data_IF_610998932623
#
_entry.id   IF_610998932623
#
_cell.length_a   1.000
_cell.length_b   1.000
_cell.length_c   1.000
_cell.angle_alpha   90.00
_cell.angle_beta   90.00
_cell.angle_gamma   90.00
#
_symmetry.space_group_name_H-M   'P 1'
#
loop_
_entity.id
_entity.type
_entity.pdbx_description
1 polymer ?
#
# COMPACT_ATOMS: atom_id res chain seq x y z
N UNK A 1 -2.17 -5.35 -18.68
CA UNK A 1 -3.56 -6.72 -19.04
C UNK A 1 -5.07 -5.99 -19.20
N UNK A 2 -4.92 -5.34 -20.35
CA UNK A 2 -5.42 -4.17 -20.80
C UNK A 2 -6.40 -4.74 -22.08
N UNK A 3 -6.29 -5.90 -22.55
CA UNK A 3 -7.13 -6.43 -23.66
C UNK A 3 -8.16 -7.23 -23.45
N UNK A 4 -9.52 -6.95 -24.09
CA UNK A 4 -10.37 -7.62 -24.09
C UNK A 4 -10.12 -9.17 -23.75
N UNK A 5 -9.07 -10.19 -24.69
CA UNK A 5 -8.80 -11.31 -24.18
C UNK A 5 -8.23 -11.36 -22.65
N UNK A 6 -7.73 -10.68 -22.44
CA UNK A 6 -7.27 -10.80 -20.75
C UNK A 6 -8.31 -11.03 -19.56
N UNK A 7 -9.29 -11.08 -19.83
CA UNK A 7 -10.53 -11.78 -19.00
C UNK A 7 -11.72 -12.48 -19.61
N UNK A 8 -11.75 -13.66 -19.78
CA UNK A 8 -12.79 -14.55 -19.98
C UNK A 8 -13.90 -14.63 -19.29
N UNK A 9 -15.98 -15.09 -20.29
CA UNK A 9 -16.16 -15.62 -18.84
C UNK A 9 -15.95 -16.66 -17.83
N UNK A 10 -15.15 -17.50 -18.58
CA UNK A 10 -14.75 -18.36 -17.19
C UNK A 10 -13.40 -18.35 -16.22
N UNK A 11 -12.59 -17.06 -16.76
CA UNK A 11 -11.66 -16.81 -15.62
C UNK A 11 -12.18 -15.57 -14.99
N UNK A 12 -13.07 -14.79 -15.12
CA UNK A 12 -14.16 -14.19 -14.48
C UNK A 12 -14.84 -14.87 -13.18
N UNK A 13 -15.67 -16.25 -13.68
CA UNK A 13 -16.58 -16.66 -12.90
C UNK A 13 -15.30 -17.53 -11.93
N UNK A 14 -14.18 -17.82 -12.02
CA UNK A 14 -13.19 -18.56 -11.57
C UNK A 14 -13.09 -17.79 -10.28
N UNK A 15 -12.78 -16.15 -10.33
CA UNK A 15 -12.96 -15.32 -9.54
C UNK A 15 -13.96 -14.80 -8.53
N UNK A 16 -15.37 -15.12 -9.38
CA UNK A 16 -16.42 -14.91 -8.51
C UNK A 16 -16.79 -16.36 -7.87
N UNK A 17 -16.46 -17.73 -8.17
CA UNK A 17 -16.20 -18.79 -7.33
C UNK A 17 -15.24 -18.92 -6.20
N UNK A 18 -14.24 -18.08 -5.87
CA UNK A 18 -13.48 -17.79 -5.17
C UNK A 18 -13.70 -17.03 -3.94
N UNK A 19 -13.85 -17.29 -2.71
CA UNK A 19 -14.73 -16.37 -1.65
C UNK A 19 -13.80 -15.39 -1.22
N UNK A 20 -12.26 -15.67 -1.01
CA UNK A 20 -11.27 -14.33 -0.77
C UNK A 20 -11.36 -13.38 -1.74
N UNK A 21 -11.62 -12.75 -3.05
CA UNK A 21 -11.90 -12.25 -3.60
C UNK A 21 -13.22 -11.32 -3.34
N UNK A 22 -14.00 -11.57 -2.37
CA UNK A 22 -15.59 -10.87 -2.22
C UNK A 22 -15.72 -10.24 -3.28
N UNK A 23 -16.22 -11.01 -3.97
CA UNK A 23 -16.92 -9.87 -5.83
C UNK A 23 -18.31 -9.21 -5.57
N UNK A 24 -18.91 -10.10 -4.50
CA UNK A 24 -19.95 -9.01 -4.21
C UNK A 24 -20.06 -7.64 -3.55
N UNK A 25 -18.62 -7.66 -3.08
CA UNK A 25 -18.58 -6.34 -2.87
C UNK A 25 -18.14 -5.63 -3.99
N UNK A 26 -17.72 -5.56 -5.45
CA UNK A 26 -17.61 -4.61 -6.64
C UNK A 26 -18.31 -4.49 -6.92
N UNK A 27 -18.18 -2.62 -7.69
CA UNK A 27 -19.33 -2.12 -8.05
C UNK A 27 -18.76 -2.30 -9.70
N UNK A 28 -19.52 -3.60 -10.39
CA UNK A 28 -19.66 -3.83 -11.66
C UNK A 28 -20.01 -2.88 -12.52
N UNK A 29 -19.03 -2.34 -13.19
CA UNK A 29 -19.67 -1.49 -14.65
C UNK A 29 -20.83 -1.50 -15.50
N UNK A 30 -21.52 -0.84 -16.03
CA UNK A 30 -22.55 -1.03 -17.29
C UNK A 30 -21.73 -2.15 -18.11
N UNK A 31 -22.19 -3.14 -18.25
CA UNK A 31 -22.04 -4.07 -19.77
C UNK A 31 -20.58 -5.49 -18.48
N UNK A 32 -20.13 -5.22 -17.35
CA UNK A 32 -19.42 -6.02 -16.83
C UNK A 32 -18.06 -5.76 -17.30
N UNK A 33 -17.01 -5.93 -16.60
CA UNK A 33 -15.66 -5.90 -16.25
C UNK A 33 -14.88 -6.19 -18.22
N UNK A 34 -13.82 -5.13 -19.00
CA UNK A 34 -13.82 -5.66 -19.98
C UNK A 34 -12.76 -6.15 -20.30
N UNK A 35 -11.73 -5.73 -19.00
CA UNK A 35 -10.53 -6.47 -18.78
C UNK A 35 -10.15 -7.21 -17.92
N UNK A 36 -8.87 -7.44 -17.44
CA UNK A 36 -8.41 -8.00 -16.05
C UNK A 36 -7.96 -6.82 -15.11
N UNK A 37 -7.37 -6.02 -16.02
CA UNK A 37 -6.94 -4.66 -15.10
C UNK A 37 -8.77 -3.67 -14.26
N UNK A 38 -9.14 -3.70 -15.52
CA UNK A 38 -10.38 -3.40 -14.90
C UNK A 38 -11.25 -4.16 -13.77
N UNK A 39 -11.21 -5.51 -13.83
CA UNK A 39 -11.29 -6.31 -12.36
C UNK A 39 -10.71 -6.09 -11.75
N UNK A 40 -9.39 -6.46 -11.51
CA UNK A 40 -8.52 -6.07 -10.45
C UNK A 40 -8.48 -5.26 -9.53
N UNK A 41 -8.31 -3.69 -10.63
CA UNK A 41 -8.76 -1.95 -9.78
C UNK A 41 -10.40 -2.15 -9.89
N UNK A 42 -10.80 -2.68 -9.37
CA UNK A 42 -12.37 -2.59 -9.93
C UNK A 42 -12.59 -1.47 -8.39
N UNK A 43 -13.82 -0.93 -8.35
CA UNK A 43 -14.25 -0.24 -7.16
C UNK A 43 -14.89 -0.99 -6.49
N UNK A 44 -15.09 -0.65 -5.22
CA UNK A 44 -16.17 -1.29 -4.84
C UNK A 44 -17.55 -0.50 -4.47
N UNK A 45 -18.44 -1.29 -4.13
CA UNK A 45 -19.87 -0.38 -3.87
C UNK A 45 -19.98 0.55 -2.80
N UNK A 46 -20.52 1.97 -2.70
CA UNK A 46 -20.90 2.62 -1.78
C UNK A 46 -20.80 1.89 -0.56
N UNK A 47 -19.92 2.10 0.74
CA UNK A 47 -20.70 2.09 1.41
C UNK A 47 -19.71 0.60 2.12
N UNK A 48 -19.17 -0.47 1.62
CA UNK A 48 -18.51 -1.57 1.55
C UNK A 48 -17.15 -1.38 2.15
N UNK A 49 -16.61 0.18 2.40
CA UNK A 49 -15.43 0.64 3.28
C UNK A 49 -15.90 1.77 4.06
N UNK A 50 -16.80 1.72 5.23
CA UNK A 50 -16.74 2.74 6.10
C UNK A 50 -15.33 3.58 6.52
N UNK A 51 -15.44 4.82 6.64
CA UNK A 51 -13.91 5.10 7.63
C UNK A 51 -13.95 5.75 9.08
N UNK A 52 -13.39 5.20 9.40
CA UNK A 52 -13.63 5.41 10.76
C UNK A 52 -12.78 7.07 11.16
N UNK A 53 -13.55 7.72 12.17
CA UNK A 53 -13.02 8.81 12.74
C UNK A 53 -13.18 9.86 11.54
N UNK A 54 -14.01 10.27 10.66
CA UNK A 54 -13.43 10.70 9.67
C UNK A 54 -12.85 12.06 9.70
N UNK A 55 -13.35 13.05 10.63
CA UNK A 55 -13.30 14.15 11.13
C UNK A 55 -12.15 14.36 12.22
N UNK A 56 -11.52 13.74 12.63
CA UNK A 56 -10.74 12.79 13.79
C UNK A 56 -9.11 12.73 13.40
N UNK A 57 -8.55 13.86 13.30
CA UNK A 57 -7.23 13.96 12.29
C UNK A 57 -5.79 13.07 13.54
N UNK A 58 -6.27 12.89 14.57
CA UNK A 58 -5.59 11.93 15.88
C UNK A 58 -5.57 10.68 15.09
N UNK A 59 -6.81 10.22 14.13
CA UNK A 59 -7.07 8.92 14.11
C UNK A 59 -6.62 8.27 13.02
N UNK A 60 -5.57 7.59 12.76
CA UNK A 60 -4.76 7.32 11.24
C UNK A 60 -5.64 6.24 10.92
N UNK A 61 -6.15 6.41 9.97
CA UNK A 61 -6.71 4.53 9.30
C UNK A 61 -5.87 3.95 8.01
N UNK A 62 -6.32 2.90 8.28
CA UNK A 62 -5.35 1.67 7.19
C UNK A 62 -5.69 2.54 5.77
N UNK A 63 -4.39 2.78 4.87
CA UNK A 63 -4.77 3.17 3.65
C UNK A 63 -5.08 2.22 2.76
N UNK A 64 -5.31 0.92 2.39
CA UNK A 64 -5.42 -0.43 1.76
C UNK A 64 -6.26 -0.84 2.65
N UNK A 65 -6.33 -2.24 1.50
CA UNK A 65 -7.32 -3.71 2.55
C UNK A 65 -5.68 -4.51 2.63
N UNK A 66 -4.80 -4.42 4.02
CA UNK A 66 -3.65 -5.37 3.82
C UNK A 66 -3.12 -5.87 4.85
N UNK A 67 -2.02 -6.78 4.98
CA UNK A 67 -1.75 -7.32 5.78
C UNK A 67 -0.65 -7.03 6.70
N UNK A 68 -0.11 -6.91 7.88
CA UNK A 68 1.69 -6.62 8.27
C UNK A 68 2.42 -7.59 7.51
N UNK A 69 3.26 -7.79 7.28
CA UNK A 69 4.25 -8.94 6.86
C UNK A 69 4.67 -9.48 7.89
N UNK A 70 4.13 -10.21 8.51
CA UNK A 70 5.23 -11.35 9.69
C UNK A 70 6.50 -12.54 9.03
N UNK A 71 6.58 -12.14 7.90
CA UNK A 71 8.21 -12.64 7.57
C UNK A 71 9.11 -12.95 8.54
N UNK A 72 9.06 -11.45 8.92
CA UNK A 72 10.08 -10.83 10.37
C UNK A 72 9.55 -10.54 11.58
N UNK A 73 9.61 -10.84 12.74
CA UNK A 73 8.66 -10.58 13.91
C UNK A 73 9.24 -8.74 13.48
N UNK A 74 8.10 -7.96 14.39
CA UNK A 74 8.39 -6.75 14.55
C UNK A 74 9.10 -5.97 13.77
N UNK A 75 8.70 -6.51 12.63
CA UNK A 75 9.63 -5.19 11.22
C UNK A 75 8.34 -4.11 10.19
N UNK A 76 7.25 -5.12 10.64
CA UNK A 76 6.20 -4.51 10.38
C UNK A 76 5.91 -3.13 10.32
N UNK A 77 6.33 -2.57 11.60
CA UNK A 77 6.24 -1.17 12.26
C UNK A 77 7.63 -1.08 12.94
N UNK A 78 8.30 0.23 12.45
CA UNK A 78 9.44 0.38 13.35
C UNK A 78 9.36 2.04 13.41
N UNK A 79 10.18 2.59 14.45
CA UNK A 79 10.91 3.74 15.13
C UNK A 79 12.21 4.14 13.97
N UNK A 80 11.85 5.19 13.28
CA UNK A 80 12.92 5.31 12.40
C UNK A 80 14.45 6.29 13.31
N UNK A 81 15.45 5.60 12.89
CA UNK A 81 16.68 6.10 13.86
C UNK A 81 16.93 7.38 13.12
N UNK A 82 17.96 8.20 14.14
CA UNK A 82 18.68 9.30 13.93
C UNK A 82 19.28 9.30 12.13
N UNK A 83 19.35 10.13 11.04
CA UNK A 83 19.76 10.07 9.92
C UNK A 83 18.59 9.63 9.09
N UNK A 84 17.08 9.22 9.25
CA UNK A 84 16.33 8.68 8.80
C UNK A 84 16.42 6.94 8.27
N UNK A 85 17.35 6.47 9.33
CA UNK A 85 17.90 5.15 9.18
C UNK A 85 16.35 4.28 9.65
N UNK A 86 15.78 2.64 8.79
CA UNK A 86 15.33 1.96 9.50
C UNK A 86 15.84 0.24 9.40
N UNK A 87 15.82 -0.28 10.16
CA UNK A 87 16.01 -1.72 10.50
C UNK A 87 15.26 -2.42 9.67
N UNK A 88 15.43 -3.11 8.37
CA UNK A 88 14.46 -3.80 7.81
C UNK A 88 15.23 -5.39 7.16
N UNK A 89 14.74 -6.04 7.91
CA UNK A 89 15.66 -8.04 7.39
C UNK A 89 16.51 -8.03 8.42
N UNK A 90 17.14 -6.74 9.04
CA UNK A 90 18.68 -6.94 9.77
C UNK A 90 19.52 -6.01 8.88
N UNK A 91 19.21 -5.56 8.08
CA UNK A 91 19.88 -4.53 7.33
C UNK A 91 19.29 -2.87 7.20
N UNK A 92 20.57 -1.73 7.43
CA UNK A 92 20.18 -0.41 7.33
C UNK A 92 19.73 0.04 5.96
N UNK A 93 18.34 0.71 5.77
CA UNK A 93 17.88 1.50 4.57
C UNK A 93 17.60 2.59 4.89
N UNK A 94 17.26 3.69 4.45
CA UNK A 94 17.19 5.19 4.74
C UNK A 94 16.21 5.91 4.13
N UNK A 95 15.17 6.50 4.69
CA UNK A 95 13.76 7.19 4.28
C UNK A 95 14.72 7.96 3.12
N UNK A 96 15.56 8.42 3.10
CA UNK A 96 15.91 9.28 1.61
C UNK A 96 15.90 8.45 0.51
N UNK A 97 16.34 7.09 0.89
CA UNK A 97 16.46 6.16 -0.68
C UNK A 97 15.45 5.34 -0.46
N UNK A 98 14.39 5.41 0.21
CA UNK A 98 13.22 5.55 -0.26
C UNK A 98 12.15 6.37 -0.85
N UNK A 99 12.24 8.06 -0.79
CA UNK A 99 11.76 8.75 -1.23
C UNK A 99 12.63 9.30 -2.77
N UNK A 100 13.61 8.96 -2.73
CA UNK A 100 14.36 9.05 -3.94
C UNK A 100 14.31 10.65 -4.48
N UNK A 101 15.17 11.62 -3.63
CA UNK A 101 15.54 13.14 -4.13
C UNK A 101 14.25 13.85 -3.68
N UNK A 102 13.28 13.50 -3.04
CA UNK A 102 12.28 14.24 -1.80
C UNK A 102 12.57 15.35 -1.27
N UNK A 103 12.59 16.65 -1.60
CA UNK A 103 13.15 17.37 -0.45
C UNK A 103 12.59 17.08 1.48
N UNK A 104 11.42 16.60 1.20
CA UNK A 104 10.51 15.81 2.13
C UNK A 104 11.54 15.08 3.60
N UNK A 105 12.79 13.96 2.63
CA UNK A 105 12.91 13.05 3.34
C UNK A 105 13.66 12.91 4.81
N UNK A 106 14.45 14.32 5.18
CA UNK A 106 14.58 14.46 6.33
C UNK A 106 13.53 14.78 7.43
N UNK A 107 12.87 15.14 6.82
CA UNK A 107 11.78 15.51 7.45
C UNK A 107 10.70 14.33 8.85
N UNK A 108 11.38 13.20 8.17
CA UNK A 108 10.70 11.99 8.70
C UNK A 108 11.79 11.05 9.35
N UNK A 109 13.09 11.66 9.61
CA UNK A 109 13.73 11.47 11.27
C UNK A 109 13.12 11.68 12.54
N UNK A 110 13.16 10.42 13.20
CA UNK A 110 12.51 10.30 14.32
C UNK A 110 11.37 9.80 14.03
N UNK A 111 11.08 9.72 13.76
CA UNK A 111 9.36 9.21 13.11
C UNK A 111 8.58 7.32 12.86
N UNK A 112 8.04 7.20 12.31
CA UNK A 112 7.19 5.85 12.52
C UNK A 112 7.42 5.36 11.23
N UNK A 113 7.66 4.42 10.41
CA UNK A 113 7.79 3.18 9.40
C UNK A 113 6.40 2.50 9.89
N UNK A 114 5.49 2.27 9.08
CA UNK A 114 4.62 1.24 8.58
C UNK A 114 5.31 0.45 7.09
N UNK A 115 4.59 -0.67 7.25
CA UNK A 115 4.96 -1.81 5.60
C UNK A 115 3.80 -2.70 6.19
N UNK A 116 2.83 -3.14 5.07
CA UNK A 116 2.03 -3.79 4.79
C UNK A 116 1.79 -4.57 3.34
N UNK A 117 1.48 -5.84 3.02
CA UNK A 117 1.21 -6.25 1.77
C UNK A 117 -0.32 -6.56 1.83
N UNK A 118 -0.57 -6.29 0.41
CA UNK A 118 -1.74 -6.23 0.24
C UNK A 118 -1.27 -8.16 -0.81
N UNK A 119 -2.41 -8.42 -0.64
CA UNK A 119 -2.75 -9.78 -1.29
C UNK A 119 -3.35 -9.73 -2.55
N UNK A 120 -3.28 -11.01 -3.59
CA UNK A 120 -3.72 -10.60 -4.71
C UNK A 120 -5.27 -10.14 -5.17
N UNK A 121 -5.84 -11.02 -3.93
CA UNK A 121 -7.67 -10.95 -4.00
C UNK A 121 -7.89 -9.87 -2.94
N UNK A 122 -7.01 -8.84 -2.38
CA UNK A 122 -7.64 -7.38 -1.81
C UNK A 122 -7.95 -6.59 -2.86
N UNK A 123 -8.03 -5.58 -2.55
CA UNK A 123 -9.44 -4.33 -2.77
C UNK A 123 -7.83 -3.60 -2.94
N UNK A 124 -6.89 -3.10 -4.49
CA UNK A 124 -6.01 -3.01 -4.93
C UNK A 124 -5.89 -1.33 -5.14
N UNK A 125 -6.64 -0.44 -4.79
CA UNK A 125 -6.69 0.92 -4.62
C UNK A 125 -6.41 1.47 -3.00
N UNK A 126 -5.71 2.63 -2.95
CA UNK A 126 -4.87 3.07 -1.79
C UNK A 126 -5.70 4.57 -1.89
N UNK A 127 -5.59 4.97 -0.41
CA UNK A 127 -6.74 5.66 -0.17
C UNK A 127 -5.77 6.84 1.08
N UNK A 128 -5.96 8.04 1.30
CA UNK A 128 -5.51 8.82 2.21
C UNK A 128 -5.80 8.39 3.88
N UNK A 129 -4.62 8.09 4.25
CA UNK A 129 -4.68 7.34 5.82
C UNK A 129 -5.20 8.78 6.65
N UNK A 130 -4.61 10.15 6.07
CA UNK A 130 -5.34 11.31 7.01
C UNK A 130 -5.64 12.32 5.90
N UNK A 131 -6.40 13.29 6.33
CA UNK A 131 -6.80 14.63 5.70
C UNK A 131 -5.56 15.44 5.61
N UNK A 132 -5.28 16.00 4.56
CA UNK A 132 -4.26 17.04 4.15
C UNK A 132 -4.08 17.87 3.03
N UNK A 133 -3.45 18.21 2.93
CA UNK A 133 -2.64 18.81 1.92
C UNK A 133 -1.65 17.92 0.70
N UNK A 134 -1.72 17.70 -0.53
CA UNK A 134 -0.80 16.92 -1.43
C UNK A 134 0.27 17.90 -1.62
N UNK A 135 1.81 17.77 -1.12
CA UNK A 135 3.24 18.01 -1.36
C UNK A 135 4.12 17.90 -2.20
N UNK A 136 3.98 16.74 -2.17
CA UNK A 136 4.09 15.93 -3.59
C UNK A 136 4.04 14.91 -3.64
N UNK A 137 3.82 14.52 -4.94
CA UNK A 137 3.11 12.94 -6.05
C UNK A 137 3.97 12.93 -6.91
N UNK A 138 4.68 11.77 -7.17
CA UNK A 138 5.56 11.23 -8.35
C UNK A 138 5.16 9.52 -7.97
N UNK A 139 5.69 9.44 -8.91
CA UNK A 139 6.12 7.85 -9.40
C UNK A 139 7.78 8.07 -9.20
N UNK A 140 8.23 6.73 -8.63
CA UNK A 140 9.41 6.54 -8.67
C UNK A 140 10.04 5.51 -9.22
N UNK A 141 10.85 5.25 -10.38
CA UNK A 141 10.86 4.19 -11.72
C UNK A 141 12.23 3.38 -10.58
N UNK A 142 11.91 2.05 -10.61
CA UNK A 142 12.69 1.41 -10.18
C UNK A 142 12.62 -0.12 -10.99
N UNK A 143 13.18 -0.82 -10.25
CA UNK A 143 13.67 -2.49 -10.65
C UNK A 143 12.37 -3.09 -10.78
N UNK A 144 11.85 -4.33 -11.41
CA UNK A 144 10.86 -5.28 -11.27
C UNK A 144 11.55 -6.57 -10.92
N UNK A 145 11.58 -7.15 -9.28
CA UNK A 145 12.33 -7.79 -9.43
C UNK A 145 11.45 -9.65 -8.65
N UNK A 146 12.38 -10.60 -9.47
CA UNK A 146 11.21 -12.00 -9.23
C UNK A 146 12.33 -12.83 -8.34
N UNK A 147 11.91 -13.44 -7.63
CA UNK A 147 12.71 -14.53 -6.79
C UNK A 147 13.22 -15.89 -7.57
N UNK A 148 14.20 -16.03 -7.88
CA UNK A 148 14.45 -17.62 -8.33
C UNK A 148 16.12 -18.48 -7.71
N UNK A 149 16.07 -19.33 -7.62
CA UNK A 149 17.47 -19.95 -7.37
C UNK A 149 18.18 -20.17 -8.19
N UNK A 150 19.80 -20.82 -7.49
CA UNK A 150 21.03 -20.57 -8.21
C UNK A 150 20.49 -21.37 -9.79
N UNK A 151 19.46 -22.27 -9.82
CA UNK A 151 19.41 -22.95 -11.01
C UNK A 151 18.09 -22.34 -11.81
N UNK A 152 17.64 -20.99 -11.16
CA UNK A 152 16.83 -20.35 -12.08
C UNK A 152 15.61 -20.99 -11.97
N UNK A 153 15.34 -21.97 -10.84
CA UNK A 153 14.22 -22.53 -10.30
C UNK A 153 13.20 -21.55 -9.27
N UNK A 154 11.87 -21.24 -9.67
CA UNK A 154 10.92 -20.96 -8.19
C UNK A 154 11.74 -21.57 -7.15
N UNK A 155 12.04 -20.49 -6.26
CA UNK A 155 12.86 -21.31 -4.72
C UNK A 155 11.48 -22.03 -4.01
N UNK A 156 10.57 -21.34 -4.08
CA UNK A 156 9.22 -21.35 -3.65
C UNK A 156 8.40 -22.11 -4.24
N UNK A 157 7.47 -23.40 -4.30
CA UNK A 157 6.47 -24.13 -5.22
C UNK A 157 5.06 -23.54 -4.42
N UNK A 158 5.40 -22.03 -5.04
CA UNK A 158 3.69 -21.22 -4.76
C UNK A 158 2.79 -21.82 -5.75
N UNK A 159 1.55 -22.23 -5.52
CA UNK A 159 -0.02 -21.69 -5.96
C UNK A 159 -0.31 -20.28 -6.59
N UNK A 160 0.57 -19.70 -6.83
CA UNK A 160 0.66 -17.98 -7.18
C UNK A 160 1.71 -17.55 -7.62
N UNK A 161 0.97 -16.21 -7.65
CA UNK A 161 2.21 -15.00 -8.52
C UNK A 161 2.72 -14.15 -6.91
N UNK A 162 3.91 -14.70 -6.40
CA UNK A 162 4.76 -13.94 -5.53
C UNK A 162 5.98 -13.07 -5.87
N UNK A 163 6.16 -11.96 -5.72
CA UNK A 163 7.76 -11.79 -5.35
C UNK A 163 8.61 -11.53 -4.62
N UNK A 164 9.85 -11.36 -4.49
CA UNK A 164 10.48 -11.98 -3.94
C UNK A 164 10.80 -11.06 -2.69
N UNK A 165 10.86 -11.95 -1.17
CA UNK A 165 10.47 -11.31 0.29
C UNK A 165 12.16 -10.89 0.64
N UNK A 166 12.97 -10.71 -0.08
CA UNK A 166 14.56 -10.27 -0.07
C UNK A 166 14.46 -9.15 1.01
N UNK A 167 15.76 -8.45 1.56
CA UNK A 167 15.98 -7.62 1.65
C UNK A 167 16.40 -6.34 0.73
N UNK A 168 15.32 -5.41 1.18
CA UNK A 168 15.94 -3.76 0.34
C UNK A 168 14.79 -3.95 -1.16
N UNK A 169 13.76 -4.80 -1.49
CA UNK A 169 13.36 -5.07 -2.25
C UNK A 169 12.12 -3.73 -2.50
N UNK A 170 11.76 -3.19 -1.36
CA UNK A 170 10.94 -2.23 -1.69
C UNK A 170 11.55 -0.51 -1.84
N UNK A 171 12.98 -0.46 -1.24
CA UNK A 171 13.32 0.24 -1.68
C UNK A 171 14.05 0.34 -3.76
N UNK A 172 13.98 -0.28 -4.12
CA UNK A 172 14.99 -0.85 -5.16
C UNK A 172 13.35 -0.79 -6.50
N UNK A 173 12.46 -0.94 -5.92
CA UNK A 173 11.08 -1.20 -6.78
C UNK A 173 10.35 -0.20 -7.04
N UNK A 174 9.82 0.26 -8.37
CA UNK A 174 8.64 0.93 -8.96
C UNK A 174 7.71 1.25 -7.70
N UNK A 175 7.59 2.42 -7.61
CA UNK A 175 6.70 2.73 -6.58
C UNK A 175 6.16 4.38 -6.67
N UNK A 176 4.46 4.70 -6.41
CA UNK A 176 4.04 5.63 -5.93
C UNK A 176 4.51 6.34 -4.54
N UNK A 177 4.91 7.75 -4.49
CA UNK A 177 5.09 8.84 -3.29
C UNK A 177 3.61 9.81 -3.59
N UNK A 178 3.26 9.61 -2.56
CA UNK A 178 2.46 10.73 -2.28
C UNK A 178 2.66 11.40 -0.58
N UNK A 179 3.41 12.94 -0.78
CA UNK A 179 2.92 13.40 0.53
C UNK A 179 1.97 14.25 0.63
N UNK A 180 1.37 13.98 1.98
CA UNK A 180 0.51 14.75 2.95
C UNK A 180 0.76 15.62 4.04
N UNK A 181 0.20 16.42 3.99
CA UNK A 181 0.66 17.37 5.16
C UNK A 181 -0.32 18.11 5.46
N UNK A 182 -0.43 17.18 7.14
CA UNK A 182 -1.49 17.15 7.89
C UNK A 182 -1.37 18.60 9.08
N UNK A 183 -2.24 18.78 9.45
CA UNK A 183 -1.80 20.40 10.36
C UNK A 183 -1.36 19.65 11.44
N UNK A 184 -2.73 18.51 12.34
CA UNK A 184 -2.42 17.82 13.25
C UNK A 184 -1.01 17.12 13.56
N UNK A 185 -0.80 15.93 12.64
CA UNK A 185 0.12 15.22 12.41
C UNK A 185 1.42 15.38 11.71
N UNK A 186 1.69 16.63 11.28
CA UNK A 186 2.90 16.94 10.26
C UNK A 186 2.54 15.88 9.06
N UNK A 187 3.83 15.58 8.49
CA UNK A 187 3.86 15.39 7.11
C UNK A 187 3.89 13.53 7.02
N UNK A 188 2.87 13.23 6.29
CA UNK A 188 2.89 11.50 6.22
C UNK A 188 3.17 11.27 4.77
N UNK A 189 3.72 10.09 4.22
CA UNK A 189 4.49 9.99 3.12
C UNK A 189 3.50 8.44 3.16
N UNK A 190 2.76 8.14 1.64
CA UNK A 190 2.19 7.16 1.42
C UNK A 190 2.43 6.86 -0.01
N UNK A 191 3.38 5.19 0.17
CA UNK A 191 4.00 4.45 -0.75
C UNK A 191 3.72 3.29 -1.67
N UNK A 192 2.75 3.16 -2.31
CA UNK A 192 2.39 2.05 -2.72
C UNK A 192 3.58 1.61 -3.80
N UNK A 193 4.14 0.34 -3.27
CA UNK A 193 5.64 -0.11 -3.72
C UNK A 193 4.53 -1.40 -5.00
N UNK A 194 5.15 -1.31 -5.95
CA UNK A 194 4.78 -2.40 -6.82
C UNK A 194 5.86 -3.67 -6.79
N UNK A 195 5.32 -5.04 -6.63
CA UNK A 195 6.02 -6.00 -6.48
C UNK A 195 6.52 -6.81 -7.84
N UNK A 196 6.70 -7.99 -8.31
CA UNK A 196 6.98 -8.60 -9.01
C UNK A 196 5.45 -9.06 -9.85
N UNK A 197 5.90 -8.24 -11.13
CA UNK A 197 4.71 -8.67 -12.21
C UNK A 197 3.38 -7.39 -11.97
N UNK A 198 3.49 -6.54 -10.76
CA UNK A 198 3.14 -5.25 -10.50
C UNK A 198 3.82 -4.16 -10.63
N UNK A 199 4.35 -3.52 -11.48
CA UNK A 199 5.23 -2.79 -11.42
C UNK A 199 4.21 -1.16 -11.70
N UNK A 200 3.20 -1.73 -12.18
CA UNK A 200 1.89 -0.41 -13.06
C UNK A 200 1.61 0.39 -11.60
N UNK A 201 1.92 1.46 -10.91
CA UNK A 201 0.97 2.42 -9.71
C UNK A 201 0.73 3.42 -10.62
N UNK A 202 -0.51 3.73 -10.65
CA UNK A 202 -1.31 4.75 -11.30
C UNK A 202 -1.79 5.66 -9.95
N UNK A 203 -1.15 7.09 -9.83
CA UNK A 203 -1.42 8.16 -8.70
C UNK A 203 -2.45 8.91 -9.41
N UNK A 204 -3.52 8.96 -8.51
CA UNK A 204 -4.67 9.99 -8.91
C UNK A 204 -4.40 11.30 -8.49
N UNK A 205 -3.73 11.57 -7.81
CA UNK A 205 -3.62 12.62 -7.02
C UNK A 205 -2.04 13.49 -8.14
N UNK A 206 -2.16 14.42 -7.22
CA UNK A 206 -1.04 15.80 -7.52
C UNK A 206 -0.73 16.70 -6.54
N UNK A 207 0.55 16.91 -6.47
CA UNK A 207 1.21 18.26 -5.55
C UNK A 207 -0.15 19.70 -5.29
N UNK A 208 -0.76 20.17 -4.68
CA UNK A 208 -2.06 20.72 -4.33
C UNK A 208 -3.24 20.68 -4.50
N UNK A 209 -3.25 19.18 -4.37
CA UNK A 209 -4.96 18.66 -3.98
C UNK A 209 -4.77 18.31 -2.78
N UNK A 210 -6.54 18.79 -1.97
CA UNK A 210 -6.68 18.86 -1.20
C UNK A 210 -7.30 17.54 -0.83
N UNK A 211 -6.70 16.69 0.22
CA UNK A 211 -7.84 15.37 0.44
C UNK A 211 -7.89 15.52 2.05
N UNK A 212 -9.61 14.59 1.72
CA UNK A 212 -10.08 14.25 2.86
C UNK A 212 -9.75 12.86 3.54
N UNK A 213 -10.10 12.27 4.81
CA UNK A 213 -9.49 11.21 4.87
C UNK A 213 -10.26 10.02 4.19
N UNK A 214 -9.68 8.90 3.65
CA UNK A 214 -10.33 8.10 2.39
C UNK A 214 -10.28 8.22 1.21
N UNK A 215 -9.95 9.79 0.95
CA UNK A 215 -10.21 9.64 -0.34
C UNK A 215 -8.67 9.25 -1.42
N UNK A 216 -9.17 8.55 -2.50
CA UNK A 216 -8.64 8.08 -3.59
C UNK A 216 -7.26 8.64 -3.99
N UNK A 217 -5.82 7.52 -3.89
CA UNK A 217 -4.83 8.66 -3.87
C UNK A 217 -4.04 7.09 -5.26
N UNK A 218 -4.45 6.13 -5.35
CA UNK A 218 -3.64 5.49 -6.31
C UNK A 218 -4.47 3.86 -6.40
N UNK A 219 -3.99 3.81 -7.77
CA UNK A 219 -4.89 2.20 -8.03
C UNK A 219 -3.37 1.22 -8.37
N UNK A 220 -3.12 0.10 -8.10
CA UNK A 220 -2.37 -0.54 -8.66
C UNK A 220 -2.75 -1.52 -9.86
N UNK A 221 -2.11 -1.97 -10.72
CA UNK A 221 -2.93 -2.50 -11.81
C UNK A 221 -2.22 -4.27 -11.74
N UNK A 222 -2.70 -5.49 -12.73
CA UNK A 222 -2.51 -7.15 -12.19
C UNK A 222 -1.22 -7.11 -11.56
N UNK A 223 -1.37 -7.66 -10.19
CA UNK A 223 0.06 -8.45 -9.77
C UNK A 223 -0.18 -8.44 -8.10
N UNK A 224 1.06 -8.42 -7.56
CA UNK A 224 0.89 -8.67 -5.87
C UNK A 224 1.51 -6.97 -5.46
N UNK A 225 1.49 -6.72 -4.92
CA UNK A 225 1.65 -4.84 -4.04
C UNK A 225 1.83 -4.66 -2.71
N UNK A 226 2.67 -3.81 -2.07
CA UNK A 226 2.93 -3.39 -0.86
C UNK A 226 2.50 -2.08 -0.53
N UNK A 227 2.30 -1.47 0.65
CA UNK A 227 2.12 -0.05 1.19
C UNK A 227 2.72 0.34 2.02
N UNK A 228 3.68 1.28 2.13
CA UNK A 228 4.24 1.53 2.65
C UNK A 228 3.88 3.33 3.46
N UNK A 229 3.75 3.20 4.76
CA UNK A 229 3.45 4.94 5.31
C UNK A 229 4.40 5.41 6.19
N UNK A 230 4.82 6.21 6.06
CA UNK A 230 5.98 7.12 6.62
C UNK A 230 5.47 8.01 7.42
N UNK A 231 5.57 7.97 8.94
CA UNK A 231 5.17 9.25 9.53
C UNK A 231 6.11 10.37 10.28
N UNK A 232 6.03 11.35 9.97
CA UNK A 232 6.98 12.52 10.97
C UNK A 232 7.16 12.33 12.26
N UNK A 233 7.81 12.67 12.98
CA UNK A 233 7.98 12.46 14.14
C UNK A 233 7.02 13.55 15.35
N UNK A 234 6.19 14.47 14.67
CA UNK A 234 5.49 15.38 15.27
C UNK A 234 4.36 14.39 15.42
N UNK A 235 3.94 13.64 14.46
CA UNK A 235 2.85 13.16 14.74
C UNK A 235 3.02 12.25 16.16
N UNK A 236 4.04 11.90 16.61
CA UNK A 236 3.75 11.36 18.27
C UNK A 236 3.78 9.53 18.34
N UNK A 237 3.51 9.30 17.36
CA UNK A 237 3.32 7.83 17.04
C UNK A 237 4.92 6.92 17.62
N UNK A 238 4.30 5.95 18.44
CA UNK A 238 5.26 4.22 18.98
C UNK A 238 4.70 3.60 18.53
N UNK A 239 5.40 2.30 18.39
CA UNK A 239 4.72 1.12 17.77
C UNK A 239 3.92 0.85 18.40
N UNK A 240 3.02 0.90 19.56
CA UNK A 240 2.62 0.47 20.30
C UNK A 240 0.81 1.14 20.46
N UNK A 241 1.59 2.57 19.46
CA UNK A 241 -0.01 3.22 18.54
C UNK A 241 -0.75 2.67 18.08
N UNK A 242 -0.08 1.13 17.25
CA UNK A 242 -0.84 0.77 16.49
C UNK A 242 -1.55 -0.43 16.58
N UNK A 243 -2.97 -0.50 15.48
CA UNK A 243 -3.56 -1.45 16.18
C UNK A 243 -3.65 -2.71 15.19
N UNK A 244 -3.13 -3.76 15.34
CA UNK A 244 -3.51 -4.90 14.80
C UNK A 244 -4.85 -5.26 14.73
N UNK A 245 -5.45 -5.84 12.95
CA UNK A 245 -6.49 -5.63 12.80
C UNK A 245 -7.71 -6.30 13.62
N UNK A 246 -8.27 -6.18 13.58
CA UNK A 246 -9.80 -6.85 14.72
C UNK A 246 -10.35 -7.89 14.00
N UNK A 247 -10.23 -9.28 13.89
CA UNK A 247 -11.18 -10.21 12.82
C UNK A 247 -11.06 -10.42 11.58
N UNK A 248 -10.30 -11.47 11.45
CA UNK A 248 -10.22 -12.08 9.74
C UNK A 248 -9.43 -11.77 8.63
N UNK A 249 -8.13 -12.38 8.49
CA UNK A 249 -7.44 -12.62 7.16
C UNK A 249 -6.32 -11.26 6.84
N UNK A 250 -7.49 -9.99 6.97
CA UNK A 250 -6.52 -9.36 6.55
C UNK A 250 -7.23 -6.93 6.90
N UNK A 251 -6.32 -6.63 7.37
CA UNK A 251 -7.15 -5.18 7.09
C UNK A 251 -8.27 -4.34 6.16
N UNK A 252 -9.16 -4.11 6.48
CA UNK A 252 -9.65 -2.84 5.99
C UNK A 252 -9.36 -1.43 5.53
N UNK A 253 -9.15 -1.22 4.29
CA UNK A 253 -9.21 0.16 3.81
C UNK A 253 -9.94 0.86 4.89
N UNK A 254 -9.70 2.31 5.46
CA UNK A 254 -10.74 3.00 6.31
C UNK A 254 -10.99 2.35 7.77
N UNK A 255 -10.42 1.60 7.60
CA UNK A 255 -10.57 0.96 9.66
C UNK A 255 -9.36 1.38 10.34
N UNK A 256 -9.54 1.91 11.75
CA UNK A 256 -7.99 2.68 12.30
C UNK A 256 -7.30 1.81 12.28
N UNK A 257 -5.83 2.35 11.73
CA UNK A 257 -4.78 2.17 11.97
C UNK A 257 -3.70 2.04 13.05
N UNK A 258 -3.88 3.53 13.38
CA UNK A 258 -3.34 3.77 14.99
C UNK A 258 -3.64 5.01 15.34
N UNK A 259 -3.66 5.78 16.22
CA UNK A 259 -3.99 6.43 17.29
C UNK A 259 -2.82 7.62 17.94
N UNK A 260 -2.83 8.54 17.20
CA UNK A 260 -1.53 9.73 17.63
C UNK A 260 -2.10 10.55 19.12
N UNK A 261 -0.93 10.78 20.39
CA UNK A 261 -1.25 10.67 21.72
C UNK A 261 -1.97 12.35 21.29
#
# INVERSE_FOLDING_TARGET
MDTPASITPESLQSFKDSPPYNYEEALVPPGGFRTFNEFFARHLKPGARPIDSPADDKVIVYPADCTYDNSITDQSIVSIQSGGVVMIKNLPWTIGSLLQGSEFANDFDGGVWMHAFLNTFNYHRQHAPVAGTVIEAKNIQGAAYLEVNAKCQPIRVMCGPDAPDSPGYQFLQMRGMVVIDNPVLGKVAVLPIGMAQVSSVKLSVKKGDVLKKGDEISCFLFGGSDIIVVFQAKAGLKVDNFVASSGDTYSKMGTILARAP
#
